data_IF_449299848739
#
_entry.id   IF_449299848739
#
_cell.length_a   1.000
_cell.length_b   1.000
_cell.length_c   1.000
_cell.angle_alpha   90.00
_cell.angle_beta   90.00
_cell.angle_gamma   90.00
#
_symmetry.space_group_name_H-M   'P 1'
#
loop_
_entity.id
_entity.type
_entity.pdbx_description
1 polymer ?
#
# COMPACT_ATOMS: atom_id res chain seq x y z
N UNK A 1 9.15 -13.43 16.44
CA UNK A 1 9.13 -12.16 15.75
C UNK A 1 9.73 -12.77 14.37
N UNK A 2 9.90 -11.97 13.08
CA UNK A 2 10.25 -12.60 11.95
C UNK A 2 10.10 -10.87 11.16
N UNK A 3 10.84 -11.39 9.72
CA UNK A 3 10.43 -10.76 8.63
C UNK A 3 10.95 -11.07 7.48
N UNK A 4 10.10 -10.71 6.60
CA UNK A 4 10.32 -11.34 5.24
C UNK A 4 9.31 -10.70 4.06
N UNK A 5 9.14 -11.32 2.54
CA UNK A 5 8.55 -11.15 2.10
C UNK A 5 6.85 -11.13 2.22
N UNK A 6 5.97 -10.51 2.06
CA UNK A 6 4.49 -10.38 2.23
C UNK A 6 3.74 -11.75 2.52
N UNK A 7 4.29 -12.51 1.64
CA UNK A 7 3.79 -13.81 1.08
C UNK A 7 4.44 -14.95 2.47
N UNK A 8 5.51 -14.54 3.11
CA UNK A 8 5.91 -15.61 4.07
C UNK A 8 5.52 -15.26 5.54
N UNK A 9 4.95 -13.40 5.34
CA UNK A 9 4.92 -12.88 6.48
C UNK A 9 3.20 -13.33 7.01
N UNK A 10 2.45 -13.02 5.66
CA UNK A 10 0.52 -13.72 5.86
C UNK A 10 1.02 -15.14 6.05
N UNK A 11 1.52 -15.99 5.40
CA UNK A 11 1.27 -17.32 5.83
C UNK A 11 1.88 -17.71 7.71
N UNK A 12 3.11 -17.02 8.00
CA UNK A 12 3.28 -16.78 9.13
C UNK A 12 1.79 -16.42 10.13
N UNK A 13 1.28 -15.61 10.01
CA UNK A 13 0.50 -14.54 10.34
C UNK A 13 -1.00 -15.73 10.54
N UNK A 14 -1.04 -16.65 9.79
CA UNK A 14 -2.45 -17.43 9.14
C UNK A 14 -2.48 -18.38 10.24
N UNK A 15 -1.37 -19.18 10.29
CA UNK A 15 -0.93 -20.32 11.10
C UNK A 15 -0.40 -19.87 12.48
N UNK A 16 -0.14 -18.70 13.04
CA UNK A 16 -0.51 -18.09 14.09
C UNK A 16 -2.00 -18.23 14.75
N UNK A 17 -2.72 -17.34 13.81
CA UNK A 17 -3.92 -17.13 14.26
C UNK A 17 -4.92 -18.68 14.42
N UNK A 18 -4.41 -19.45 13.37
CA UNK A 18 -5.06 -21.10 13.38
C UNK A 18 -4.97 -21.80 14.62
N UNK A 19 -3.76 -21.63 14.95
CA UNK A 19 -3.17 -21.85 16.48
C UNK A 19 -4.28 -21.26 17.67
N UNK A 20 -4.72 -20.50 17.66
CA UNK A 20 -4.35 -19.67 18.47
C UNK A 20 -4.03 -19.24 19.87
N UNK A 21 -2.48 -18.53 18.78
CA UNK A 21 -1.59 -17.96 19.90
C UNK A 21 -2.05 -16.33 19.56
N UNK A 22 -1.58 -15.76 20.93
CA UNK A 22 -1.69 -14.56 21.72
C UNK A 22 -0.79 -13.86 20.51
N UNK A 23 -2.05 -12.64 20.20
CA UNK A 23 -1.52 -11.64 18.64
C UNK A 23 -0.73 -10.81 19.08
N UNK A 24 -0.73 -10.22 20.53
CA UNK A 24 1.12 -9.47 21.01
C UNK A 24 2.09 -10.03 21.32
N UNK A 25 2.19 -11.55 20.46
CA UNK A 25 3.24 -11.91 20.54
C UNK A 25 3.81 -12.54 19.29
N UNK A 26 3.45 -11.75 18.19
CA UNK A 26 3.63 -12.10 16.95
C UNK A 26 3.54 -10.46 16.61
N UNK A 27 5.24 -10.39 16.24
CA UNK A 27 5.76 -9.23 15.96
C UNK A 27 6.33 -9.59 14.57
N UNK A 28 6.70 -8.93 13.40
CA UNK A 28 7.12 -8.44 12.37
C UNK A 28 7.65 -7.67 12.36
N UNK A 29 8.05 -7.28 10.65
CA UNK A 29 9.05 -6.23 10.39
C UNK A 29 8.78 -6.65 8.86
N UNK A 30 8.81 -5.10 8.17
CA UNK A 30 8.78 -4.71 7.04
C UNK A 30 9.48 -4.35 6.54
N UNK A 31 10.16 -4.92 4.84
CA UNK A 31 10.97 -3.36 4.39
C UNK A 31 9.76 -3.09 3.10
N UNK A 32 9.06 -2.89 3.11
CA UNK A 32 8.03 -2.21 1.94
C UNK A 32 7.83 -2.43 0.79
N UNK A 33 9.40 -3.31 0.19
CA UNK A 33 9.60 -3.81 -1.35
C UNK A 33 8.50 -4.97 -1.99
N UNK A 34 7.83 -5.39 -1.00
CA UNK A 34 7.36 -6.67 -1.28
C UNK A 34 5.51 -6.59 -1.35
N UNK A 35 5.20 -7.30 -2.31
CA UNK A 35 3.62 -7.24 -2.71
C UNK A 35 2.72 -8.34 -3.39
N UNK A 36 1.66 -8.75 -3.50
CA UNK A 36 1.26 -9.92 -4.17
C UNK A 36 1.76 -10.20 -5.77
N UNK A 37 1.63 -8.46 -6.45
CA UNK A 37 1.74 -8.57 -7.71
C UNK A 37 2.76 -7.89 -7.67
N UNK A 38 3.73 -8.54 -9.55
CA UNK A 38 4.49 -7.54 -9.64
C UNK A 38 4.83 -5.94 -9.84
N UNK A 39 5.08 -5.21 -9.56
CA UNK A 39 4.90 -3.41 -9.45
C UNK A 39 4.98 -3.61 -11.52
N UNK A 40 3.65 -2.78 -11.63
CA UNK A 40 3.58 -2.40 -12.86
C UNK A 40 3.15 -0.77 -12.92
N UNK A 41 3.02 -0.32 -14.16
CA UNK A 41 2.85 1.16 -13.96
C UNK A 41 1.57 1.48 -14.18
N UNK A 42 1.41 2.77 -13.35
CA UNK A 42 -0.07 3.29 -13.25
C UNK A 42 -0.29 4.44 -13.06
N UNK A 43 -1.37 5.12 -13.54
CA UNK A 43 -1.51 6.95 -13.22
C UNK A 43 -2.63 7.11 -12.06
N UNK A 44 -1.67 7.90 -11.25
CA UNK A 44 -2.34 8.45 -10.07
C UNK A 44 -2.97 9.67 -10.16
N UNK A 45 -4.62 10.17 -9.88
CA UNK A 45 -5.00 11.42 -9.97
C UNK A 45 -5.17 11.86 -8.30
N UNK A 46 -5.35 13.29 -8.40
CA UNK A 46 -5.58 13.85 -7.20
C UNK A 46 -6.45 14.88 -7.40
N UNK A 47 -7.92 14.64 -8.04
CA UNK A 47 -8.29 16.09 -8.74
C UNK A 47 -8.84 17.35 -7.37
N UNK A 48 -8.29 16.91 -6.31
CA UNK A 48 -8.27 18.06 -5.27
C UNK A 48 -6.89 19.13 -5.13
N UNK A 49 -6.03 18.88 -5.63
CA UNK A 49 -5.06 19.28 -5.91
C UNK A 49 -4.93 19.59 -7.37
N UNK A 50 -5.27 19.48 -8.44
CA UNK A 50 -5.34 19.29 -9.81
C UNK A 50 -3.61 18.80 -10.38
N UNK A 51 -3.41 17.59 -9.33
CA UNK A 51 -2.47 16.80 -9.78
C UNK A 51 -2.77 15.13 -10.33
N UNK A 52 -2.16 14.80 -11.68
CA UNK A 52 -1.96 13.97 -11.92
C UNK A 52 -0.61 13.55 -12.90
N UNK A 53 -0.12 11.84 -11.86
CA UNK A 53 1.04 11.59 -11.76
C UNK A 53 1.26 10.21 -12.54
N UNK A 54 2.64 9.54 -13.50
CA UNK A 54 2.81 8.20 -13.41
C UNK A 54 3.42 7.68 -12.53
N UNK A 55 2.87 6.67 -11.97
CA UNK A 55 3.84 5.93 -10.78
C UNK A 55 4.29 4.69 -11.95
N UNK A 56 5.97 5.15 -12.14
CA UNK A 56 6.84 3.68 -12.61
C UNK A 56 7.12 2.19 -11.81
N UNK A 57 7.14 1.37 -12.39
CA UNK A 57 7.29 0.19 -11.44
C UNK A 57 8.27 0.13 -10.49
N UNK A 58 9.49 1.10 -10.75
CA UNK A 58 10.26 1.40 -9.51
C UNK A 58 10.26 2.54 -8.58
N UNK A 59 8.85 3.27 -8.53
CA UNK A 59 8.71 4.07 -8.07
C UNK A 59 7.20 3.85 -7.00
N UNK A 60 8.15 5.05 -5.72
CA UNK A 60 6.70 4.23 -4.79
C UNK A 60 5.24 5.47 -5.49
N UNK A 61 4.30 5.46 -4.98
CA UNK A 61 3.32 6.29 -4.94
C UNK A 61 3.65 7.51 -4.15
N UNK A 62 3.94 7.48 -3.32
CA UNK A 62 4.56 8.64 -2.28
C UNK A 62 5.58 9.24 -3.20
N UNK A 63 6.42 9.09 -4.04
CA UNK A 63 7.89 9.70 -4.49
C UNK A 63 7.11 10.36 -5.73
N UNK A 64 5.70 9.63 -6.28
CA UNK A 64 5.07 10.38 -7.22
C UNK A 64 4.60 11.49 -6.75
N UNK A 65 3.86 11.26 -6.14
CA UNK A 65 3.17 12.53 -5.17
C UNK A 65 3.72 13.62 -4.83
N UNK A 66 4.37 13.19 -4.20
CA UNK A 66 5.93 14.26 -3.87
C UNK A 66 6.27 14.92 -5.06
N UNK A 67 6.66 14.54 -5.86
CA UNK A 67 7.27 15.10 -7.48
C UNK A 67 6.32 16.24 -7.95
N UNK A 68 4.91 15.44 -8.06
CA UNK A 68 3.77 16.32 -8.40
C UNK A 68 3.54 17.36 -7.60
N UNK A 69 4.15 17.64 -6.39
CA UNK A 69 3.78 18.72 -5.48
C UNK A 69 3.04 18.53 -4.37
N UNK A 70 2.13 17.43 -3.85
CA UNK A 70 1.46 16.84 -3.49
C UNK A 70 1.95 16.95 -1.82
N UNK A 71 1.37 17.36 -0.85
CA UNK A 71 1.84 17.82 0.68
C UNK A 71 1.46 16.54 1.67
N UNK A 72 1.99 15.20 1.27
CA UNK A 72 1.47 14.22 1.87
C UNK A 72 2.38 13.73 3.34
N UNK A 73 1.77 13.80 4.54
CA UNK A 73 2.73 13.50 5.62
C UNK A 73 3.21 12.09 5.70
N UNK A 74 3.88 11.81 5.73
CA UNK A 74 5.01 10.03 5.95
C UNK A 74 6.32 10.34 7.06
N UNK A 75 6.90 9.33 7.50
CA UNK A 75 7.88 8.94 8.32
C UNK A 75 8.63 7.33 7.87
N UNK A 76 7.99 6.64 8.40
CA UNK A 76 8.28 4.85 7.86
C UNK A 76 9.21 4.77 6.58
N UNK A 77 8.51 5.03 5.68
CA UNK A 77 8.74 4.53 4.21
C UNK A 77 8.29 3.14 4.38
N UNK A 78 8.13 2.42 5.29
CA UNK A 78 8.21 0.83 4.99
C UNK A 78 6.53 0.33 5.47
N UNK A 79 5.63 1.25 5.48
CA UNK A 79 4.41 0.78 5.30
C UNK A 79 4.18 -0.12 6.92
N UNK A 80 4.94 0.65 8.16
CA UNK A 80 4.33 0.54 9.94
C UNK A 80 3.68 1.34 10.43
N UNK A 81 4.04 2.72 10.10
CA UNK A 81 3.63 3.98 10.80
C UNK A 81 1.93 4.03 10.75
N UNK A 82 1.47 4.01 9.62
CA UNK A 82 0.37 4.28 8.70
C UNK A 82 -0.10 6.35 8.39
N UNK A 83 1.68 6.85 8.71
CA UNK A 83 1.50 7.91 8.70
C UNK A 83 1.26 8.47 7.13
N UNK A 84 1.36 7.79 6.02
CA UNK A 84 0.76 8.52 4.52
C UNK A 84 -0.02 7.61 4.11
N UNK A 85 -1.15 7.22 5.10
CA UNK A 85 -2.61 6.88 4.74
C UNK A 85 -3.01 7.87 4.02
N UNK A 86 -3.63 7.54 3.13
CA UNK A 86 -4.36 8.54 1.62
C UNK A 86 -5.86 7.60 1.35
N UNK A 87 -6.86 8.52 1.32
CA UNK A 87 -8.46 8.15 1.06
C UNK A 87 -8.42 7.49 -0.52
N UNK A 88 -9.18 6.68 -1.18
CA UNK A 88 -9.35 6.39 -2.14
C UNK A 88 -10.63 6.95 -2.78
N UNK A 89 -10.95 7.22 -3.90
CA UNK A 89 -12.23 7.94 -4.35
C UNK A 89 -12.84 6.65 -5.80
N UNK A 90 -11.43 6.11 -6.13
CA UNK A 90 -12.27 5.17 -7.70
C UNK A 90 -10.67 4.51 -7.83
N UNK A 91 -10.85 3.76 -8.10
CA UNK A 91 -9.63 2.88 -8.56
C UNK A 91 -10.04 1.67 -9.82
N UNK A 92 -9.02 2.06 -10.73
CA UNK A 92 -9.49 0.77 -11.93
C UNK A 92 -8.07 -0.40 -11.44
N UNK A 93 -8.31 -1.55 -11.34
CA UNK A 93 -7.91 -2.77 -10.84
C UNK A 93 -7.67 -2.95 -9.87
N UNK A 94 -6.73 -3.72 -9.00
CA UNK A 94 -6.79 -4.43 -7.65
C UNK A 94 -5.63 -3.56 -6.46
N UNK A 95 -5.93 -3.18 -5.61
CA UNK A 95 -5.40 -2.23 -4.62
C UNK A 95 -3.96 -3.57 -3.79
N UNK A 96 -2.80 -3.60 -4.39
CA UNK A 96 -1.75 -4.30 -3.85
C UNK A 96 -1.54 -3.73 -2.31
N UNK A 97 -2.11 -3.82 -1.49
CA UNK A 97 -1.63 -3.64 0.05
C UNK A 97 -0.18 -4.25 0.23
N UNK A 98 0.80 -3.49 0.56
CA UNK A 98 1.99 -3.54 1.01
C UNK A 98 2.29 -3.71 2.63
N UNK A 99 1.85 -2.75 2.93
CA UNK A 99 1.55 -2.18 4.22
C UNK A 99 1.69 -3.70 5.35
N UNK A 100 1.49 -3.03 6.08
CA UNK A 100 1.27 -4.37 7.62
C UNK A 100 0.88 -3.68 8.98
N UNK A 101 0.30 -2.50 8.67
CA UNK A 101 -0.84 -1.23 9.42
C UNK A 101 -2.08 -1.23 9.22
N UNK A 102 -3.00 -1.88 8.12
CA UNK A 102 -3.97 -1.94 8.24
C UNK A 102 -4.30 -3.55 7.94
N UNK A 103 -5.29 -3.98 8.87
CA UNK A 103 -5.80 -5.16 9.12
C UNK A 103 -6.59 -5.87 7.94
N UNK A 104 -6.62 -7.03 7.86
CA UNK A 104 -7.02 -7.58 6.54
C UNK A 104 -8.26 -7.05 6.10
N UNK A 105 -9.40 -6.68 7.33
CA UNK A 105 -10.73 -6.60 7.20
C UNK A 105 -10.68 -4.87 6.66
N UNK A 106 -9.84 -4.40 7.13
CA UNK A 106 -9.79 -2.81 6.21
C UNK A 106 -8.70 -2.49 5.01
N UNK A 107 -7.95 -3.70 4.89
CA UNK A 107 -7.60 -3.72 3.34
C UNK A 107 -8.70 -4.64 2.25
N UNK A 108 -9.49 -4.92 2.66
CA UNK A 108 -10.84 -5.50 2.06
C UNK A 108 -11.67 -4.48 1.56
N UNK A 109 -11.67 -3.51 2.49
CA UNK A 109 -12.59 -2.41 1.74
C UNK A 109 -12.15 -0.97 1.20
N UNK A 110 -10.88 -1.79 0.54
CA UNK A 110 -10.57 -0.26 -0.48
C UNK A 110 -10.23 0.97 -0.53
N UNK A 111 -10.78 1.20 0.81
CA UNK A 111 -11.04 3.07 0.81
C UNK A 111 -10.09 3.75 1.22
N UNK A 112 -8.31 3.27 1.48
CA UNK A 112 -7.41 3.78 2.17
C UNK A 112 -6.26 2.65 1.72
N UNK A 113 -4.80 3.35 1.20
CA UNK A 113 -4.11 2.82 0.98
C UNK A 113 -2.62 3.53 1.86
N UNK A 114 -1.48 3.10 2.07
CA UNK A 114 -0.63 3.76 2.57
C UNK A 114 0.53 4.05 1.30
N UNK A 115 0.68 5.42 0.45
CA UNK A 115 1.32 5.48 -0.41
C UNK A 115 3.02 4.96 -0.27
N UNK A 116 3.47 4.90 0.99
CA UNK A 116 4.94 4.95 0.94
C UNK A 116 5.28 3.50 0.31
N UNK A 117 4.28 2.24 0.29
CA UNK A 117 4.35 1.26 -0.24
C UNK A 117 3.45 0.43 -1.21
N UNK A 118 1.88 0.43 -1.02
CA UNK A 118 0.96 0.14 -1.37
C UNK A 118 1.13 0.73 -2.81
N UNK A 119 -0.02 -0.55 -3.54
CA UNK A 119 0.41 0.07 -4.91
C UNK A 119 -0.90 -0.63 -5.83
N UNK A 120 -1.27 -0.17 -6.57
CA UNK A 120 -2.20 -0.61 -7.97
C UNK A 120 -1.93 -1.94 -8.89
N UNK A 121 -2.33 -3.03 -9.07
CA UNK A 121 -2.40 -3.80 -10.11
C UNK A 121 -3.23 -4.12 -10.99
N UNK A 122 -3.33 -4.01 -12.79
CA UNK A 122 -4.57 -4.41 -13.42
C UNK A 122 -4.11 -5.23 -14.59
N UNK A 123 -5.23 -5.53 -15.06
CA UNK A 123 -4.97 -6.26 -16.46
C UNK A 123 -4.55 -5.50 -17.26
N UNK A 124 -3.92 -4.95 -17.34
CA UNK A 124 -3.48 -4.12 -19.08
C UNK A 124 -3.02 -2.43 -18.98
N UNK A 125 -2.44 -2.06 -19.64
CA UNK A 125 -2.23 -0.40 -20.07
C UNK A 125 -3.41 0.59 -19.96
N UNK A 126 -3.45 1.17 -18.57
CA UNK A 126 -4.58 1.75 -18.19
C UNK A 126 -5.60 1.92 -17.09
N UNK A 127 -4.27 1.57 -16.06
CA UNK A 127 -4.35 1.32 -14.65
C UNK A 127 -4.53 2.79 -14.14
N UNK A 128 -5.48 3.10 -13.54
CA UNK A 128 -5.95 4.36 -12.45
C UNK A 128 -6.62 4.64 -11.31
N UNK A 129 -5.96 5.19 -10.73
CA UNK A 129 -6.20 5.53 -9.28
C UNK A 129 -6.82 7.07 -8.76
N UNK A 130 -7.68 7.15 -7.88
CA UNK A 130 -8.20 8.31 -7.69
C UNK A 130 -8.17 8.91 -6.25
N UNK A 131 -7.22 9.42 -5.60
CA UNK A 131 -7.25 9.59 -4.10
C UNK A 131 -7.96 11.08 -4.14
N UNK A 132 -8.23 10.88 -2.53
CA UNK A 132 -8.39 12.37 -1.60
C UNK A 132 -7.03 12.46 -0.86
N UNK A 133 -6.60 13.09 -1.10
CA UNK A 133 -5.12 13.69 -0.47
C UNK A 133 -6.21 15.09 0.43
N UNK A 134 -5.62 15.17 1.64
CA UNK A 134 -6.08 16.18 2.35
C UNK A 134 -5.26 17.19 2.38
#
# INVERSE_FOLDING_TARGET
>A
YMCGPIRLMDAVRRRWVERGLPGPNLRYETFGNSGWFQAEEFTVSVPGLGIEAVVGPGDSLLDALERAGADVMFDCRKGECGLCQVEVVDVDGTIDHRDVFFSEKEQQRSDKLCVCVSRVAGSGGGTTLTLAVP
#
